data_IF_389617424125
#
_entry.id   IF_389617424125
#
_cell.length_a   1.000
_cell.length_b   1.000
_cell.length_c   1.000
_cell.angle_alpha   90.00
_cell.angle_beta   90.00
_cell.angle_gamma   90.00
#
_symmetry.space_group_name_H-M   'P 1'
#
loop_
_entity.id
_entity.type
_entity.pdbx_description
1 polymer ?
#
# COMPACT_ATOMS: atom_id res chain seq x y z
N UNK A 1 5.90 -10.44 33.95
CA UNK A 1 5.63 -11.37 32.94
C UNK A 1 5.50 -12.87 32.98
N UNK A 2 3.97 -13.27 32.83
CA UNK A 2 3.78 -14.53 33.14
C UNK A 2 4.29 -14.82 31.86
N UNK A 3 4.35 -16.83 32.15
CA UNK A 3 4.60 -17.21 31.00
C UNK A 3 3.48 -17.30 29.47
N UNK A 4 2.37 -17.34 30.07
CA UNK A 4 1.39 -17.10 29.07
C UNK A 4 1.70 -15.93 28.21
N UNK A 5 2.15 -14.46 28.85
CA UNK A 5 2.74 -13.45 27.92
C UNK A 5 3.30 -13.22 26.77
N UNK A 6 4.59 -14.54 27.71
CA UNK A 6 5.77 -15.09 26.40
C UNK A 6 5.91 -15.26 25.38
N UNK A 7 4.83 -16.65 25.39
CA UNK A 7 3.90 -17.23 24.26
C UNK A 7 3.72 -15.82 22.96
N UNK A 8 3.05 -15.36 23.69
CA UNK A 8 1.97 -14.48 22.66
C UNK A 8 3.24 -13.28 22.16
N UNK A 9 4.66 -13.17 22.81
CA UNK A 9 5.86 -12.85 22.18
C UNK A 9 6.75 -13.19 21.02
N UNK A 10 6.17 -14.72 20.68
CA UNK A 10 6.93 -14.75 19.88
C UNK A 10 6.68 -14.04 18.00
N UNK A 11 7.21 -12.96 18.09
CA UNK A 11 7.26 -12.69 16.60
C UNK A 11 8.73 -12.13 16.81
N UNK A 12 9.25 -11.74 15.25
CA UNK A 12 10.08 -11.13 14.97
C UNK A 12 10.82 -9.75 15.01
N UNK A 13 9.18 -8.97 15.00
CA UNK A 13 9.39 -7.64 14.90
C UNK A 13 9.90 -6.77 16.06
N UNK A 14 10.66 -5.60 16.00
CA UNK A 14 10.97 -4.99 17.03
C UNK A 14 9.41 -3.41 17.50
N UNK A 15 9.51 -3.51 18.81
CA UNK A 15 10.13 -3.97 19.86
C UNK A 15 9.17 -5.64 19.69
N UNK A 16 10.35 -6.30 20.10
CA UNK A 16 9.67 -7.93 20.97
C UNK A 16 8.96 -8.05 21.88
N UNK A 17 8.09 -7.03 22.45
CA UNK A 17 7.43 -6.68 23.94
C UNK A 17 6.45 -5.87 22.90
N UNK A 18 5.84 -5.80 21.55
CA UNK A 18 4.70 -5.27 21.03
C UNK A 18 4.17 -6.29 20.81
N UNK A 19 2.50 -5.76 21.42
CA UNK A 19 1.32 -6.74 21.68
C UNK A 19 0.74 -6.85 19.96
N UNK A 20 1.10 -7.78 19.40
CA UNK A 20 0.50 -8.33 17.94
C UNK A 20 -0.67 -9.17 18.04
N UNK A 21 -1.96 -8.58 17.63
CA UNK A 21 -2.77 -9.52 18.14
C UNK A 21 -3.21 -10.45 17.55
N UNK A 22 -3.78 -11.19 17.13
CA UNK A 22 -3.79 -12.36 16.86
C UNK A 22 -2.97 -12.64 15.72
N UNK A 23 -1.79 -12.54 15.78
CA UNK A 23 -0.38 -12.87 14.96
C UNK A 23 -0.41 -14.29 14.60
N UNK A 24 -0.61 -14.47 13.29
CA UNK A 24 -0.16 -15.58 12.34
C UNK A 24 1.07 -15.47 11.99
N UNK A 25 1.82 -16.51 11.71
CA UNK A 25 2.89 -16.17 10.80
C UNK A 25 3.15 -16.44 9.60
N UNK A 26 3.79 -15.82 8.75
CA UNK A 26 3.64 -16.23 7.21
C UNK A 26 4.29 -17.28 6.70
N UNK A 27 3.28 -18.11 6.25
CA UNK A 27 3.44 -19.46 5.17
C UNK A 27 4.60 -19.25 4.32
N UNK A 28 4.69 -18.13 3.62
CA UNK A 28 5.86 -18.33 2.78
C UNK A 28 6.94 -17.76 3.39
N UNK A 29 7.87 -18.17 2.76
CA UNK A 29 9.75 -17.54 2.83
C UNK A 29 8.99 -16.25 2.03
N UNK A 30 10.80 -15.27 2.87
CA UNK A 30 10.77 -14.03 2.35
C UNK A 30 11.25 -14.00 0.61
N UNK A 31 12.46 -15.07 0.45
CA UNK A 31 12.31 -14.92 -0.99
C UNK A 31 11.09 -15.52 -1.82
N UNK A 32 10.58 -15.75 -1.31
CA UNK A 32 9.10 -16.48 -2.55
C UNK A 32 8.26 -14.84 -2.16
N UNK A 33 8.19 -14.31 -1.56
CA UNK A 33 7.31 -13.21 -1.24
C UNK A 33 8.02 -12.06 -2.26
N UNK A 34 9.45 -12.18 -1.94
CA UNK A 34 10.10 -11.22 -3.13
C UNK A 34 9.72 -11.43 -4.74
N UNK A 35 9.63 -12.92 -5.22
CA UNK A 35 9.15 -13.51 -6.12
C UNK A 35 7.97 -12.45 -6.40
N UNK A 36 6.77 -12.92 -5.73
CA UNK A 36 5.85 -13.13 -6.15
C UNK A 36 5.41 -11.40 -5.97
N UNK A 37 6.04 -10.53 -5.05
CA UNK A 37 5.63 -8.98 -4.88
C UNK A 37 6.29 -8.40 -6.75
N UNK A 38 7.74 -9.02 -7.19
CA UNK A 38 8.16 -8.46 -8.07
C UNK A 38 7.46 -9.20 -9.60
N UNK A 39 6.53 -9.84 -9.23
CA UNK A 39 5.98 -10.74 -10.30
C UNK A 39 4.81 -9.85 -10.93
N UNK A 40 4.26 -9.02 -9.52
CA UNK A 40 3.15 -7.90 -9.69
C UNK A 40 3.23 -6.50 -10.01
N UNK A 41 4.79 -6.33 -9.47
CA UNK A 41 4.79 -5.12 -10.10
C UNK A 41 5.46 -5.41 -11.76
N UNK A 42 6.04 -5.82 -12.20
CA UNK A 42 6.30 -6.45 -13.70
C UNK A 42 5.02 -6.59 -14.35
N UNK A 43 3.97 -7.21 -13.69
CA UNK A 43 2.90 -7.40 -14.21
C UNK A 43 2.10 -6.73 -14.67
N UNK A 44 2.08 -4.90 -13.61
CA UNK A 44 1.92 -3.84 -13.87
C UNK A 44 2.36 -3.16 -14.70
N UNK A 45 4.05 -3.34 -14.66
CA UNK A 45 4.84 -2.16 -15.39
C UNK A 45 5.12 -2.62 -16.68
N UNK A 46 4.84 -3.27 -17.16
CA UNK A 46 4.94 -4.08 -18.64
C UNK A 46 3.82 -3.87 -19.38
N UNK A 47 2.67 -3.50 -19.04
CA UNK A 47 0.94 -2.46 -19.34
C UNK A 47 1.52 -0.99 -20.22
N UNK A 48 1.52 -0.65 -18.54
CA UNK A 48 2.38 0.51 -18.67
C UNK A 48 3.48 0.93 -19.18
N UNK A 49 4.26 -0.18 -19.54
CA UNK A 49 5.12 0.50 -20.22
C UNK A 49 4.73 0.36 -21.62
N UNK A 50 4.14 -0.70 -22.07
CA UNK A 50 3.11 -0.73 -23.62
C UNK A 50 2.29 0.45 -24.09
N UNK A 51 1.56 1.09 -23.04
CA UNK A 51 1.02 2.24 -23.76
C UNK A 51 1.83 3.07 -23.53
N UNK A 52 2.75 3.48 -22.82
CA UNK A 52 3.84 4.72 -23.02
C UNK A 52 4.49 4.71 -24.03
N UNK A 53 4.60 3.38 -24.89
CA UNK A 53 5.35 3.36 -26.40
C UNK A 53 4.70 3.74 -27.23
N UNK A 54 3.08 3.53 -27.00
CA UNK A 54 2.05 3.99 -27.80
C UNK A 54 1.80 5.76 -27.72
N UNK A 55 2.02 6.23 -26.64
CA UNK A 55 1.60 7.66 -26.12
C UNK A 55 1.31 8.27 -27.40
N UNK A 56 1.59 9.96 -27.49
CA UNK A 56 1.90 10.79 -28.27
C UNK A 56 1.56 10.12 -30.17
N UNK A 57 0.03 9.47 -30.16
CA UNK A 57 -0.02 9.36 -31.09
C UNK A 57 0.89 8.29 -31.93
N UNK A 58 1.82 6.98 -31.19
CA UNK A 58 2.39 6.11 -31.64
C UNK A 58 3.65 6.37 -31.80
N UNK A 59 4.01 7.90 -31.38
CA UNK A 59 5.41 8.07 -31.17
C UNK A 59 6.45 7.46 -29.67
N UNK A 60 5.77 7.48 -29.02
CA UNK A 60 6.30 6.99 -27.74
C UNK A 60 6.76 8.34 -26.98
N UNK A 61 7.65 8.21 -25.93
CA UNK A 61 8.17 9.10 -25.27
C UNK A 61 9.70 9.40 -24.91
N UNK A 62 10.36 10.32 -24.93
CA UNK A 62 11.72 10.12 -24.91
C UNK A 62 12.63 9.11 -23.85
N UNK A 63 13.25 9.08 -23.79
CA UNK A 63 14.03 7.63 -23.00
C UNK A 63 13.98 8.65 -21.68
N UNK A 64 14.27 9.86 -21.07
CA UNK A 64 14.26 10.86 -19.70
C UNK A 64 12.67 11.05 -19.37
N UNK A 65 12.11 11.16 -20.14
CA UNK A 65 10.15 11.28 -19.82
C UNK A 65 9.81 10.12 -19.59
N UNK A 66 10.04 8.71 -20.26
CA UNK A 66 10.07 7.29 -20.19
C UNK A 66 9.73 6.89 -18.61
N UNK A 67 11.65 7.50 -18.83
CA UNK A 67 11.77 6.74 -17.29
C UNK A 67 11.09 7.71 -16.15
N UNK A 68 10.76 8.43 -16.12
CA UNK A 68 10.28 9.45 -15.76
C UNK A 68 8.45 8.60 -15.06
N UNK A 69 8.10 8.57 -16.08
CA UNK A 69 6.58 7.74 -16.40
C UNK A 69 6.62 6.47 -15.90
N UNK A 70 7.12 6.03 -16.12
CA UNK A 70 7.68 4.48 -15.44
C UNK A 70 7.81 4.71 -13.61
N UNK A 71 8.50 5.70 -13.41
CA UNK A 71 9.06 6.14 -12.23
C UNK A 71 7.47 6.33 -11.79
N UNK A 72 6.80 6.86 -11.83
CA UNK A 72 5.57 7.66 -11.21
C UNK A 72 4.19 6.17 -11.63
N UNK A 73 4.55 5.10 -12.24
CA UNK A 73 3.68 4.24 -12.82
C UNK A 73 4.05 3.31 -11.83
N UNK A 74 4.85 2.89 -10.90
CA UNK A 74 5.69 2.03 -9.98
C UNK A 74 5.27 2.83 -8.56
N UNK A 75 5.08 4.09 -8.28
CA UNK A 75 4.57 5.09 -7.45
C UNK A 75 2.72 4.50 -7.57
N UNK A 76 2.63 4.57 -8.31
CA UNK A 76 1.16 4.30 -8.49
C UNK A 76 0.17 3.65 -8.13
N UNK A 77 1.34 2.33 -8.41
CA UNK A 77 1.03 1.12 -7.89
C UNK A 77 1.07 0.83 -6.62
N UNK A 78 2.23 1.43 -6.18
CA UNK A 78 2.66 1.06 -4.92
C UNK A 78 1.53 1.76 -3.42
N UNK A 79 0.74 2.79 -4.29
CA UNK A 79 -0.06 3.65 -3.49
C UNK A 79 -2.04 3.28 -3.64
N UNK A 80 -2.03 2.59 -4.63
CA UNK A 80 -3.26 2.56 -5.16
C UNK A 80 -3.61 0.45 -4.85
N UNK A 81 -2.47 -0.19 -4.65
CA UNK A 81 -2.28 -1.89 -4.70
C UNK A 81 -2.11 -1.60 -3.20
N UNK A 82 -0.88 -1.87 -3.17
CA UNK A 82 -0.02 -2.21 -1.82
C UNK A 82 -0.67 -1.24 -0.57
N UNK A 83 -0.77 -0.14 -0.48
CA UNK A 83 -0.84 0.94 0.73
C UNK A 83 -2.20 1.39 1.24
N UNK A 84 -3.04 0.74 -0.14
CA UNK A 84 -4.82 0.93 -0.46
C UNK A 84 -4.94 -0.28 0.17
N UNK A 85 -4.33 -1.56 0.10
CA UNK A 85 -4.46 -2.95 0.85
C UNK A 85 -4.54 -3.11 2.06
N UNK A 86 -3.52 -2.12 2.70
CA UNK A 86 -3.39 -1.66 3.91
C UNK A 86 -4.52 -0.92 4.45
N UNK A 87 -4.86 0.08 4.09
CA UNK A 87 -5.89 0.82 4.78
C UNK A 87 -6.96 0.16 4.85
N UNK A 88 -7.55 -0.73 4.20
CA UNK A 88 -8.33 -1.77 4.18
C UNK A 88 -8.55 -2.65 4.78
N UNK A 89 -7.41 -3.72 5.20
CA UNK A 89 -7.05 -4.81 5.86
C UNK A 89 -6.12 -4.97 7.21
N UNK A 90 -5.87 -3.20 7.55
CA UNK A 90 -4.92 -3.03 8.72
C UNK A 90 -5.29 -3.62 9.93
N UNK A 91 -6.56 -4.20 9.97
CA UNK A 91 -7.74 -4.45 11.76
C UNK A 91 -7.15 -5.33 11.07
N UNK A 92 -6.95 -7.01 10.13
CA UNK A 92 -6.80 -8.12 10.19
C UNK A 92 -5.74 -9.06 9.63
N UNK A 93 -4.73 -7.97 9.08
CA UNK A 93 -3.50 -8.22 8.52
C UNK A 93 -2.08 -9.03 9.14
N UNK A 94 -2.45 -8.71 10.70
CA UNK A 94 -1.23 -9.68 11.33
C UNK A 94 -2.02 -10.85 11.51
N UNK A 95 -3.50 -11.36 11.03
CA UNK A 95 -3.95 -12.85 11.42
C UNK A 95 -3.78 -13.52 9.54
N UNK A 96 -4.31 -12.99 8.58
CA UNK A 96 -4.36 -13.35 7.48
C UNK A 96 -3.25 -13.90 6.98
N UNK A 97 -3.15 -14.92 6.03
CA UNK A 97 -2.31 -15.19 5.00
C UNK A 97 -2.34 -15.76 3.86
N UNK A 98 -3.11 -14.13 3.62
CA UNK A 98 -3.01 -14.22 2.13
C UNK A 98 -1.99 -13.22 1.31
N UNK A 99 -1.71 -12.96 0.30
CA UNK A 99 -0.48 -12.70 -0.56
C UNK A 99 0.19 -11.10 0.00
N UNK A 100 -0.89 -10.19 -0.16
CA UNK A 100 -0.82 -9.45 0.54
C UNK A 100 -0.36 -8.92 2.17
N UNK A 101 -1.11 -9.84 2.96
CA UNK A 101 -0.64 -9.77 4.44
C UNK A 101 0.67 -10.26 4.57
N UNK A 102 0.96 -11.71 4.28
CA UNK A 102 2.37 -12.09 3.96
C UNK A 102 3.54 -10.86 3.70
N UNK A 103 3.35 -9.89 2.63
CA UNK A 103 3.77 -8.94 2.25
C UNK A 103 4.38 -7.52 2.92
N UNK A 104 2.94 -7.46 3.74
CA UNK A 104 3.46 -5.90 5.19
C UNK A 104 3.72 -7.20 5.97
N UNK A 105 3.70 -8.08 6.57
CA UNK A 105 4.37 -8.90 7.57
C UNK A 105 5.63 -8.74 7.16
N UNK A 106 6.56 -9.36 5.99
CA UNK A 106 7.77 -8.64 5.28
C UNK A 106 8.03 -7.41 5.88
N UNK A 107 7.22 -6.67 5.44
CA UNK A 107 7.52 -4.94 5.73
C UNK A 107 7.90 -4.71 7.14
N UNK A 108 6.49 -4.92 8.06
CA UNK A 108 7.03 -4.48 9.54
C UNK A 108 8.12 -5.78 9.79
N UNK A 109 8.94 -6.26 9.51
CA UNK A 109 9.96 -6.14 10.24
C UNK A 109 11.23 -5.23 10.31
N UNK A 110 10.74 -3.97 9.41
CA UNK A 110 11.53 -2.83 9.57
C UNK A 110 10.70 -1.89 10.53
N UNK A 111 9.34 -2.45 10.69
CA UNK A 111 8.68 -1.33 11.63
C UNK A 111 7.60 -1.77 12.01
N UNK A 112 7.01 -2.38 13.42
CA UNK A 112 6.37 -3.36 13.37
C UNK A 112 4.34 -2.45 13.87
N UNK A 113 4.55 -0.88 13.61
CA UNK A 113 3.64 -0.51 13.84
C UNK A 113 2.47 -0.63 12.50
N UNK A 114 2.75 -1.34 11.47
CA UNK A 114 2.10 -2.03 10.71
C UNK A 114 1.41 -2.77 10.73
N UNK A 115 1.61 -3.60 12.04
CA UNK A 115 0.77 -4.64 12.23
C UNK A 115 0.54 -4.60 13.67
N UNK A 116 0.86 -3.55 14.85
CA UNK A 116 -0.83 -3.15 15.58
C UNK A 116 -1.34 -2.05 15.17
N UNK A 117 -1.19 -1.68 13.66
CA UNK A 117 -2.69 -0.51 13.67
C UNK A 117 -2.26 1.01 14.18
N UNK A 118 -1.01 1.09 14.52
CA UNK A 118 -0.80 2.68 15.11
C UNK A 118 -1.10 3.66 14.42
N UNK A 119 -2.15 4.85 14.98
CA UNK A 119 -3.04 5.18 14.21
C UNK A 119 -2.33 6.77 13.16
N UNK A 120 -0.74 6.92 13.59
CA UNK A 120 -0.36 7.78 12.36
C UNK A 120 0.09 7.08 11.43
N UNK A 121 0.91 5.87 11.29
CA UNK A 121 1.10 5.21 10.30
C UNK A 121 -0.13 4.92 9.62
N UNK A 122 -1.24 4.59 10.32
CA UNK A 122 -2.74 4.22 9.52
C UNK A 122 -3.05 5.69 8.32
N UNK A 123 -3.09 6.58 9.34
CA UNK A 123 -3.29 7.84 8.93
C UNK A 123 -2.27 8.56 7.35
N UNK A 124 -0.84 8.20 7.82
CA UNK A 124 -0.07 8.65 7.03
C UNK A 124 -0.04 7.78 5.59
N UNK A 125 -0.32 6.33 5.43
CA UNK A 125 -1.09 5.66 4.21
C UNK A 125 -2.24 5.71 4.11
N UNK A 126 -3.37 6.49 4.67
CA UNK A 126 -4.25 6.47 4.16
C UNK A 126 -4.05 8.11 3.25
N UNK A 127 -3.21 9.08 3.82
CA UNK A 127 -3.21 9.88 3.15
C UNK A 127 -2.38 10.27 1.29
N UNK A 128 -1.49 8.83 1.61
CA UNK A 128 -1.08 8.37 0.52
C UNK A 128 -2.05 7.82 -0.74
N UNK A 129 -3.02 6.99 -0.07
CA UNK A 129 -3.79 6.45 -0.81
C UNK A 129 -4.64 7.44 -1.77
N UNK A 130 -4.88 7.20 -3.26
CA UNK A 130 -5.63 8.19 -4.27
C UNK A 130 -7.49 8.10 -3.16
N UNK A 131 -7.55 7.34 -2.04
CA UNK A 131 -8.88 7.31 -2.07
C UNK A 131 -9.13 8.85 -0.91
N UNK A 132 -7.90 8.87 0.05
CA UNK A 132 -8.33 10.23 0.61
C UNK A 132 -8.27 11.24 -0.73
N UNK A 133 -7.71 11.35 -1.39
CA UNK A 133 -7.56 12.32 -2.59
C UNK A 133 -8.95 12.60 -3.41
N UNK A 134 -9.27 11.38 -3.74
CA UNK A 134 -10.80 11.31 -5.11
C UNK A 134 -12.04 11.56 -4.11
N UNK A 135 -11.98 10.08 -3.05
CA UNK A 135 -12.91 10.36 -1.97
C UNK A 135 -13.50 11.24 -1.21
N UNK A 136 -12.36 11.71 -0.31
CA UNK A 136 -12.58 12.88 0.91
C UNK A 136 -12.30 14.13 0.17
N UNK A 137 -11.10 14.43 -0.44
CA UNK A 137 -10.68 15.66 -0.91
C UNK A 137 -11.50 16.06 -1.79
N UNK A 138 -11.94 15.15 -3.30
CA UNK A 138 -12.61 15.92 -4.12
C UNK A 138 -14.08 15.81 -3.69
N UNK A 139 -14.88 14.43 -3.67
CA UNK A 139 -16.22 14.34 -3.52
C UNK A 139 -16.82 14.79 -2.33
N UNK A 140 -16.07 14.58 -0.93
CA UNK A 140 -16.89 15.35 -0.01
C UNK A 140 -16.87 16.73 -0.28
N UNK A 141 -15.83 17.57 -0.71
CA UNK A 141 -15.98 19.22 -1.33
C UNK A 141 -15.64 19.42 -2.02
N UNK A 142 -16.64 18.54 -3.06
CA UNK A 142 -17.42 19.38 -4.19
C UNK A 142 -18.73 19.94 -4.39
N UNK A 143 -19.37 20.18 -2.67
CA UNK A 143 -20.66 20.74 -2.88
C UNK A 143 -19.93 22.44 -2.59
N UNK A 144 -18.68 22.49 -2.26
CA UNK A 144 -18.41 24.11 -1.76
C UNK A 144 -17.83 24.45 -2.79
N UNK A 145 -17.69 23.84 -4.50
CA UNK A 145 -17.70 24.27 -5.86
C UNK A 145 -18.53 24.52 -6.75
N UNK A 146 -19.60 23.55 -6.51
CA UNK A 146 -20.69 23.37 -7.39
C UNK A 146 -21.83 24.02 -6.80
N UNK A 147 -22.14 24.34 -5.32
CA UNK A 147 -23.27 25.54 -5.00
C UNK A 147 -22.56 26.91 -5.31
N UNK A 148 -21.83 27.42 -5.14
CA UNK A 148 -21.30 28.78 -5.42
C UNK A 148 -21.35 28.90 -7.00
N UNK A 149 -20.96 28.12 -7.89
CA UNK A 149 -20.72 27.84 -9.24
C UNK A 149 -22.51 28.20 -10.08
N UNK A 150 -23.15 26.84 -9.81
CA UNK A 150 -24.27 27.21 -10.02
C UNK A 150 -24.94 28.40 -9.00
N UNK A 151 -24.91 29.07 -8.31
CA UNK A 151 -25.42 30.32 -7.71
C UNK A 151 -24.89 32.00 -8.71
N UNK A 152 -23.70 31.70 -9.44
CA UNK A 152 -23.20 32.57 -10.46
C UNK A 152 -23.80 32.42 -11.74
N UNK A 153 -25.03 31.06 -12.46
CA UNK A 153 -25.29 30.69 -13.34
C UNK A 153 -26.52 32.17 -13.44
#
# INVERSE_FOLDING_TARGET
MSSSELEHALHLFYPVWAIIKDYAASTLSSPVILVYFSALVVAFLLPAAYALTRARSGQGLPRPEFAVAMWFALWGYIHFAVESYFVFNHATLAADCVLFDQMWKEYALSDSRYLTSDTFTVCMETVTTPFYYYGYFIFLNANWLVIPGLLLL
#
